data_IF_244525034097
#
_entry.id   IF_244525034097
#
_cell.length_a   1.000
_cell.length_b   1.000
_cell.length_c   1.000
_cell.angle_alpha   90.00
_cell.angle_beta   90.00
_cell.angle_gamma   90.00
#
_symmetry.space_group_name_H-M   'P 1'
#
loop_
_entity.id
_entity.type
_entity.pdbx_description
1 polymer ?
#
# COMPACT_ATOMS: atom_id res chain seq x y z
N UNK A 1 14.44 4.17 21.45
CA UNK A 1 15.17 4.38 20.41
C UNK A 1 14.01 4.94 19.58
N UNK A 2 13.59 6.58 19.56
CA UNK A 2 12.68 6.87 18.37
C UNK A 2 13.92 7.28 17.63
N UNK A 3 13.98 6.87 16.09
CA UNK A 3 14.26 5.99 15.38
C UNK A 3 14.14 7.55 14.34
N UNK A 4 15.18 7.75 13.63
CA UNK A 4 15.16 9.35 12.44
C UNK A 4 14.34 9.31 12.09
N UNK A 5 14.01 8.36 11.51
CA UNK A 5 12.50 8.31 10.43
C UNK A 5 10.72 8.72 11.38
N UNK A 6 10.80 8.59 12.81
CA UNK A 6 9.13 8.96 13.86
C UNK A 6 9.92 10.41 13.91
N UNK A 7 11.35 10.77 14.05
CA UNK A 7 11.16 12.93 13.94
C UNK A 7 10.82 12.98 12.63
N UNK A 8 10.68 12.79 11.38
CA UNK A 8 10.98 13.23 10.11
C UNK A 8 9.16 12.87 9.88
N UNK A 9 8.45 11.86 10.50
CA UNK A 9 7.15 11.68 9.81
C UNK A 9 6.49 12.59 11.55
N UNK A 10 7.32 13.14 12.78
CA UNK A 10 6.68 13.94 13.75
C UNK A 10 6.80 15.86 12.97
N UNK A 11 8.02 16.48 12.05
CA UNK A 11 8.14 16.68 11.50
C UNK A 11 7.16 17.36 10.60
N UNK A 12 6.93 16.17 9.26
CA UNK A 12 6.00 16.62 8.46
C UNK A 12 4.45 16.68 8.90
N UNK A 13 4.03 15.87 9.64
CA UNK A 13 2.84 16.92 10.60
C UNK A 13 2.71 17.98 11.53
N UNK A 14 3.80 18.26 11.98
CA UNK A 14 4.08 19.71 13.17
C UNK A 14 4.23 20.83 11.96
N UNK A 15 4.27 20.87 10.83
CA UNK A 15 4.67 22.04 9.91
C UNK A 15 3.18 21.87 9.02
N UNK A 16 2.58 21.23 8.75
CA UNK A 16 1.20 21.07 8.49
C UNK A 16 1.28 20.14 6.93
N UNK A 17 1.99 19.64 6.55
CA UNK A 17 1.91 18.70 5.32
C UNK A 17 0.65 17.57 5.39
N UNK A 18 0.82 17.52 6.40
CA UNK A 18 0.02 16.52 6.72
C UNK A 18 -0.76 16.26 7.93
N UNK A 19 -1.68 15.80 7.99
CA UNK A 19 -2.68 15.87 9.07
C UNK A 19 -2.86 14.97 10.48
N UNK A 20 -2.34 13.71 9.60
CA UNK A 20 -1.53 12.71 11.24
C UNK A 20 -0.37 12.08 10.61
N UNK A 21 0.08 11.16 11.26
CA UNK A 21 0.97 10.87 11.07
C UNK A 21 1.05 9.00 10.37
N UNK A 22 -0.66 8.56 10.29
CA UNK A 22 -0.93 7.51 9.35
C UNK A 22 -0.89 7.84 7.78
N UNK A 23 -1.43 8.98 7.83
CA UNK A 23 -1.31 9.92 6.58
C UNK A 23 -0.42 10.08 5.77
N UNK A 24 1.12 10.41 6.33
CA UNK A 24 2.39 10.32 5.88
C UNK A 24 2.83 8.75 5.69
N UNK A 25 2.42 8.05 5.99
CA UNK A 25 2.60 6.25 6.28
C UNK A 25 2.03 6.02 4.47
N UNK A 26 0.52 6.18 5.17
CA UNK A 26 -0.12 5.68 3.78
C UNK A 26 0.28 6.60 2.43
N UNK A 27 0.71 7.88 2.28
CA UNK A 27 0.91 8.13 0.94
C UNK A 27 2.76 7.71 1.02
N UNK A 28 3.44 7.55 1.59
CA UNK A 28 5.07 6.99 1.77
C UNK A 28 4.51 5.56 0.98
N UNK A 29 3.49 4.77 1.50
CA UNK A 29 3.56 3.45 0.87
C UNK A 29 3.05 3.49 -0.82
N UNK A 30 2.42 4.40 -0.75
CA UNK A 30 1.64 4.82 -1.61
C UNK A 30 2.72 4.94 -2.75
N UNK A 31 3.49 5.96 -2.63
CA UNK A 31 4.09 6.32 -3.36
C UNK A 31 5.38 5.22 -3.84
N UNK A 32 5.42 3.99 -2.58
CA UNK A 32 6.75 3.01 -3.12
C UNK A 32 5.99 2.11 -3.85
N UNK A 33 4.68 1.88 -3.56
CA UNK A 33 3.92 1.20 -4.76
C UNK A 33 3.66 1.68 -6.14
N UNK A 34 3.70 2.80 -5.91
CA UNK A 34 3.94 3.69 -7.38
C UNK A 34 5.07 3.15 -8.18
N UNK A 35 5.82 3.47 -7.78
CA UNK A 35 7.38 3.15 -8.28
C UNK A 35 7.83 1.83 -8.29
N UNK A 36 6.54 1.14 -7.68
CA UNK A 36 7.28 -0.72 -8.00
C UNK A 36 5.91 -1.24 -8.38
N UNK A 37 5.36 -1.81 -9.22
CA UNK A 37 4.20 -1.96 -9.68
C UNK A 37 4.11 -3.63 -9.42
N UNK A 38 5.10 -4.36 -9.44
CA UNK A 38 5.38 -5.44 -9.05
C UNK A 38 5.36 -6.13 -8.02
N UNK A 39 5.98 -4.83 -6.87
CA UNK A 39 5.53 -5.06 -5.17
C UNK A 39 4.13 -4.99 -4.69
N UNK A 40 3.51 -4.03 -5.59
CA UNK A 40 1.78 -3.73 -5.40
C UNK A 40 1.19 -5.23 -6.02
N UNK A 41 1.21 -5.99 -6.82
CA UNK A 41 0.88 -7.22 -7.17
C UNK A 41 0.99 -8.13 -6.79
N UNK A 42 1.96 -8.59 -5.39
CA UNK A 42 2.52 -9.32 -4.84
C UNK A 42 1.83 -9.39 -3.49
N UNK A 43 1.72 -7.59 -3.05
CA UNK A 43 0.75 -7.14 -2.30
C UNK A 43 -0.57 -7.41 -2.32
N UNK A 44 -1.23 -7.26 -3.17
CA UNK A 44 -2.87 -7.63 -3.30
C UNK A 44 -2.51 -9.08 -3.49
N UNK A 45 -2.18 -10.14 -4.28
CA UNK A 45 -2.23 -11.41 -3.98
C UNK A 45 -1.67 -12.00 -2.64
N UNK A 46 -1.14 -11.35 -1.90
CA UNK A 46 -0.85 -11.62 -0.21
C UNK A 46 -2.13 -11.71 0.58
N UNK A 47 -2.80 -10.20 0.18
CA UNK A 47 -3.66 -9.55 0.94
C UNK A 47 -5.08 -10.18 0.94
N UNK A 48 -5.07 -10.84 -1.08
CA UNK A 48 -6.09 -11.48 -1.00
C UNK A 48 -5.83 -13.24 -0.39
N UNK A 49 -4.94 -14.21 -0.39
CA UNK A 49 -4.53 -14.82 -0.06
C UNK A 49 -4.85 -15.62 1.95
N UNK A 50 -4.58 -14.23 2.53
CA UNK A 50 -5.04 -14.12 3.69
C UNK A 50 -6.09 -14.07 4.18
N UNK A 51 -7.26 -13.27 3.35
CA UNK A 51 -8.50 -13.11 3.66
C UNK A 51 -8.57 -11.92 4.46
N UNK A 52 -7.30 -11.06 4.12
CA UNK A 52 -7.77 -9.82 4.55
C UNK A 52 -8.24 -9.03 3.83
N UNK A 53 -8.57 -8.97 2.81
CA UNK A 53 -9.36 -8.23 1.58
C UNK A 53 -10.41 -8.98 0.54
N UNK A 54 -11.43 -8.42 0.10
CA UNK A 54 -12.13 -9.49 -1.06
C UNK A 54 -11.66 -9.61 -2.54
N UNK A 55 -11.60 -10.34 -3.17
CA UNK A 55 -10.92 -10.87 -4.47
C UNK A 55 -11.02 -9.38 -5.42
N UNK A 56 -12.27 -8.65 -5.57
CA UNK A 56 -12.48 -7.29 -5.61
C UNK A 56 -11.53 -6.17 -5.56
N UNK A 57 -11.59 -6.38 -4.02
CA UNK A 57 -10.42 -5.53 -3.42
C UNK A 57 -9.14 -5.32 -4.11
N UNK A 58 -8.75 -6.36 -4.26
CA UNK A 58 -7.36 -7.52 -4.34
C UNK A 58 -7.49 -6.72 -5.55
N UNK A 59 -8.25 -7.06 -6.80
CA UNK A 59 -8.08 -6.36 -8.32
C UNK A 59 -7.85 -4.80 -8.22
N UNK A 60 -8.33 -4.36 -7.39
CA UNK A 60 -8.09 -2.76 -7.33
C UNK A 60 -6.61 -2.90 -7.02
N UNK A 61 -6.80 -3.20 -5.86
CA UNK A 61 -4.86 -2.44 -5.31
C UNK A 61 -3.94 -3.26 -6.34
N UNK A 62 -4.15 -4.39 -7.05
CA UNK A 62 -3.51 -4.41 -8.34
C UNK A 62 -3.60 -3.49 -9.21
N UNK A 63 -4.54 -2.33 -9.44
CA UNK A 63 -4.34 -1.97 -10.66
C UNK A 63 -5.09 -2.95 -11.76
N UNK A 64 -5.49 -4.49 -11.80
CA UNK A 64 -6.12 -5.10 -12.54
C UNK A 64 -7.42 -4.95 -12.90
N UNK A 65 -8.26 -5.39 -13.86
CA UNK A 65 -9.64 -5.95 -13.76
C UNK A 65 -9.63 -7.41 -12.75
N UNK A 66 -11.15 -7.89 -12.64
CA UNK A 66 -10.64 -8.80 -11.77
C UNK A 66 -10.82 -10.17 -12.64
N UNK A 67 -10.90 -10.16 -13.96
CA UNK A 67 -10.12 -11.21 -14.77
C UNK A 67 -8.52 -11.75 -14.23
N UNK A 68 -8.49 -10.81 -15.16
CA UNK A 68 -6.68 -10.65 -15.06
C UNK A 68 -6.09 -10.81 -13.54
N UNK A 69 -6.35 -10.76 -12.64
CA UNK A 69 -6.33 -10.82 -10.73
C UNK A 69 -6.66 -11.84 -10.63
N UNK A 70 -7.12 -13.00 -11.49
CA UNK A 70 -7.99 -14.19 -11.24
C UNK A 70 -6.64 -14.92 -11.34
N UNK A 71 -6.33 -14.54 -13.05
CA UNK A 71 -5.43 -15.67 -13.71
C UNK A 71 -4.16 -15.21 -12.85
N UNK A 72 -3.46 -14.22 -12.18
CA UNK A 72 -2.29 -13.95 -11.50
C UNK A 72 -2.79 -15.06 -10.55
N UNK A 73 -3.83 -15.27 -9.30
CA UNK A 73 -3.61 -15.84 -8.47
C UNK A 73 -3.71 -17.29 -8.86
N UNK A 74 -4.42 -17.79 -10.06
CA UNK A 74 -4.56 -19.22 -9.96
C UNK A 74 -2.73 -19.88 -10.70
N UNK A 75 -2.15 -18.75 -10.85
CA UNK A 75 -0.61 -19.36 -10.50
C UNK A 75 0.07 -19.57 -9.41
#
# INVERSE_FOLDING_TARGET
MSSVIEKEIDSLVSIGFYETKDRVVADAVGALLEKRPEMRQELAVNLYKNGDVSLWKASEIARMNLEEFKDVCQD
#
